data_IF_246178928840
#
_entry.id   IF_246178928840
#
_cell.length_a   1.000
_cell.length_b   1.000
_cell.length_c   1.000
_cell.angle_alpha   90.00
_cell.angle_beta   90.00
_cell.angle_gamma   90.00
#
_symmetry.space_group_name_H-M   'P 1'
#
loop_
_entity.id
_entity.type
_entity.pdbx_description
1 polymer ?
#
# COMPACT_ATOMS: atom_id res chain seq x y z
N UNK A 1 18.21 5.92 6.76
CA UNK A 1 17.50 5.18 5.80
C UNK A 1 17.13 6.21 4.87
N UNK A 2 17.28 6.47 3.39
CA UNK A 2 16.59 7.88 2.65
C UNK A 2 15.56 7.04 1.65
N UNK A 3 14.16 7.43 1.63
CA UNK A 3 13.23 7.91 1.41
C UNK A 3 13.48 8.38 -0.57
N UNK A 4 13.33 7.83 -1.97
CA UNK A 4 12.76 8.53 -2.82
C UNK A 4 11.40 9.25 -3.30
N UNK A 5 12.19 10.73 -3.01
CA UNK A 5 10.76 11.79 -3.08
C UNK A 5 10.16 11.72 -4.76
N UNK A 6 8.68 11.91 -4.52
CA UNK A 6 8.00 12.29 -5.58
C UNK A 6 8.23 10.73 -6.43
N UNK A 7 8.30 9.83 -6.10
CA UNK A 7 8.27 8.53 -6.54
C UNK A 7 7.69 7.49 -6.27
N UNK A 8 6.97 6.48 -6.66
CA UNK A 8 5.87 5.19 -6.31
C UNK A 8 6.89 4.26 -5.83
N UNK A 9 6.44 3.86 -4.62
CA UNK A 9 6.64 2.56 -4.44
C UNK A 9 5.59 1.83 -4.28
N UNK A 10 5.60 0.38 -4.97
CA UNK A 10 4.82 -0.39 -5.07
C UNK A 10 5.04 -2.09 -4.46
N UNK A 11 3.64 -2.27 -3.68
CA UNK A 11 3.42 -3.31 -2.86
C UNK A 11 3.49 -4.51 -3.45
N UNK A 12 3.45 -6.17 -3.02
CA UNK A 12 3.28 -6.95 -4.15
C UNK A 12 1.88 -7.45 -4.70
N UNK A 13 1.51 -8.52 -5.41
CA UNK A 13 0.46 -8.36 -5.98
C UNK A 13 -0.43 -8.70 -4.34
N UNK A 14 -1.51 -7.91 -4.88
CA UNK A 14 -2.58 -8.01 -3.90
C UNK A 14 -3.83 -8.85 -4.25
N UNK A 15 -5.20 -9.51 -4.17
CA UNK A 15 -5.76 -10.28 -4.59
C UNK A 15 -7.46 -9.57 -3.48
N UNK A 16 -8.28 -8.53 -4.07
CA UNK A 16 -9.51 -8.45 -3.52
C UNK A 16 -10.34 -10.04 -4.08
N UNK A 17 -10.96 -10.32 -3.12
CA UNK A 17 -11.73 -11.53 -3.61
C UNK A 17 -12.92 -12.13 -3.29
N UNK A 18 -14.21 -12.74 -3.81
CA UNK A 18 -15.43 -12.68 -3.07
C UNK A 18 -15.88 -13.97 -3.46
N UNK A 19 -16.71 -14.76 -2.87
CA UNK A 19 -17.26 -15.96 -3.39
C UNK A 19 -18.65 -16.27 -2.64
N UNK A 20 -19.58 -15.64 -4.21
CA UNK A 20 -20.92 -15.16 -4.12
C UNK A 20 -22.05 -16.68 -3.88
N UNK A 21 -23.28 -16.63 -3.17
CA UNK A 21 -23.67 -17.71 -3.66
C UNK A 21 -23.91 -18.15 -5.08
N UNK A 22 -24.09 -19.51 -5.55
CA UNK A 22 -23.95 -20.47 -6.58
C UNK A 22 -21.98 -20.39 -6.90
N UNK A 23 -21.53 -20.38 -6.01
CA UNK A 23 -20.00 -20.87 -6.43
C UNK A 23 -19.09 -19.62 -7.64
N UNK A 24 -19.62 -18.94 -7.68
CA UNK A 24 -18.69 -17.75 -8.42
C UNK A 24 -17.71 -16.96 -7.75
N UNK A 25 -16.57 -17.07 -8.06
CA UNK A 25 -15.31 -16.26 -7.80
C UNK A 25 -15.17 -15.19 -8.52
N UNK A 26 -14.78 -14.21 -8.19
CA UNK A 26 -14.83 -12.76 -8.50
C UNK A 26 -13.64 -12.35 -7.77
N UNK A 27 -12.40 -11.87 -8.42
CA UNK A 27 -11.41 -10.98 -8.02
C UNK A 27 -10.81 -10.37 -9.01
N UNK A 28 -10.30 -9.08 -8.28
CA UNK A 28 -9.32 -7.82 -8.64
C UNK A 28 -7.99 -8.01 -8.15
N UNK A 29 -6.90 -7.93 -8.94
CA UNK A 29 -5.62 -8.28 -8.51
C UNK A 29 -5.41 -6.91 -8.88
N UNK A 30 -4.08 -6.22 -7.69
CA UNK A 30 -3.96 -4.72 -7.34
C UNK A 30 -2.94 -5.04 -6.80
N UNK A 31 -2.07 -3.77 -6.96
CA UNK A 31 -0.69 -3.07 -6.05
C UNK A 31 -1.19 -2.34 -5.21
N UNK A 32 -0.70 -2.03 -4.15
CA UNK A 32 -0.57 -0.66 -3.28
C UNK A 32 0.49 0.34 -3.98
N UNK A 33 0.09 1.20 -4.07
CA UNK A 33 1.50 2.05 -4.12
C UNK A 33 1.22 3.45 -3.28
N UNK A 34 2.71 3.07 -2.72
CA UNK A 34 3.09 4.95 -1.24
C UNK A 34 4.34 5.65 -2.36
N UNK A 35 3.54 6.74 -2.07
CA UNK A 35 4.20 8.00 -2.82
C UNK A 35 4.84 9.43 -1.96
N UNK A 36 6.11 9.55 -1.32
CA UNK A 36 6.43 10.50 -0.42
C UNK A 36 6.53 11.52 -1.19
N UNK A 37 6.21 12.89 -0.59
CA UNK A 37 6.50 14.08 -0.70
C UNK A 37 6.97 15.34 0.59
N UNK A 38 7.68 16.26 -0.30
CA UNK A 38 8.58 16.96 0.88
C UNK A 38 8.37 17.48 2.06
N UNK A 39 7.05 17.54 1.83
CA UNK A 39 5.83 18.01 2.80
C UNK A 39 5.83 17.01 4.30
N UNK A 40 6.23 16.05 4.14
CA UNK A 40 6.01 14.69 5.10
C UNK A 40 4.62 14.17 4.96
N UNK A 41 4.01 14.61 3.98
CA UNK A 41 3.10 13.98 3.51
C UNK A 41 3.20 12.50 2.65
N UNK A 42 2.66 11.56 2.63
CA UNK A 42 2.35 10.14 1.47
C UNK A 42 0.93 9.99 1.10
N UNK A 43 1.17 9.47 0.19
CA UNK A 43 -0.04 9.17 -0.64
C UNK A 43 -0.44 7.82 -1.20
N UNK A 44 -1.30 6.82 -0.63
CA UNK A 44 -1.45 5.79 -0.66
C UNK A 44 -2.39 5.28 -1.59
N UNK A 45 -2.00 4.95 -2.68
CA UNK A 45 -2.89 4.67 -3.96
C UNK A 45 -3.01 3.34 -3.97
N UNK A 46 -4.16 2.61 -5.08
CA UNK A 46 -3.98 1.36 -5.92
C UNK A 46 -3.74 1.40 -7.21
N UNK A 47 -3.22 0.69 -8.00
CA UNK A 47 -3.03 0.01 -8.94
C UNK A 47 -3.62 -1.53 -9.52
N UNK A 48 -4.82 -1.00 -10.03
CA UNK A 48 -5.46 -2.38 -10.72
C UNK A 48 -4.22 -3.23 -11.68
N UNK A 49 -4.29 -4.24 -11.60
CA UNK A 49 -3.42 -5.35 -12.59
C UNK A 49 -4.23 -5.60 -13.43
N UNK A 50 -5.23 -6.94 -12.64
CA UNK A 50 -6.33 -7.56 -13.47
C UNK A 50 -7.85 -7.59 -12.63
N UNK A 51 -8.82 -7.25 -13.35
CA UNK A 51 -10.04 -7.77 -13.06
C UNK A 51 -10.71 -8.71 -13.69
N UNK A 52 -10.50 -10.17 -13.06
CA UNK A 52 -10.87 -11.19 -13.88
C UNK A 52 -12.14 -11.68 -12.67
N UNK A 53 -13.54 -11.20 -13.29
CA UNK A 53 -14.99 -10.87 -13.20
C UNK A 53 -14.80 -10.02 -11.64
N UNK A 54 -15.11 -8.76 -11.92
CA UNK A 54 -15.22 -7.60 -10.82
C UNK A 54 -16.54 -8.09 -10.99
N UNK A 55 -17.28 -8.02 -9.39
CA UNK A 55 -19.06 -8.29 -9.06
C UNK A 55 -19.89 -6.98 -9.62
N UNK A 56 -19.17 -6.05 -9.83
CA UNK A 56 -19.28 -4.60 -9.82
C UNK A 56 -18.14 -4.35 -10.55
N UNK A 57 -18.67 -3.34 -12.19
CA UNK A 57 -17.31 -2.33 -12.76
C UNK A 57 -17.56 -1.43 -11.42
N UNK A 58 -17.69 -0.96 -10.58
CA UNK A 58 -17.75 -0.05 -9.41
C UNK A 58 -16.64 -0.45 -8.60
N UNK A 59 -16.50 -1.61 -8.39
CA UNK A 59 -15.18 -2.31 -7.69
C UNK A 59 -14.01 -1.65 -7.97
N UNK A 60 -14.09 -1.78 -9.67
CA UNK A 60 -13.05 -1.17 -10.13
C UNK A 60 -12.40 0.25 -10.18
N UNK A 61 -13.62 1.06 -10.04
CA UNK A 61 -13.71 2.01 -10.32
C UNK A 61 -13.07 2.88 -8.74
N UNK A 62 -13.83 2.48 -7.66
CA UNK A 62 -13.27 2.64 -6.46
C UNK A 62 -11.93 2.33 -6.01
N UNK A 63 -11.22 1.11 -6.45
CA UNK A 63 -9.80 0.99 -6.07
C UNK A 63 -9.01 2.04 -7.14
N UNK A 64 -9.26 2.63 -8.46
CA UNK A 64 -8.85 3.28 -9.17
C UNK A 64 -8.85 4.47 -8.70
N UNK A 65 -10.07 5.00 -8.24
CA UNK A 65 -10.03 6.60 -7.48
C UNK A 65 -9.81 6.37 -6.11
N UNK A 66 -9.30 5.11 -5.29
CA UNK A 66 -8.72 5.09 -4.08
C UNK A 66 -7.55 5.88 -3.89
N UNK A 67 -7.55 6.69 -2.96
CA UNK A 67 -6.22 7.59 -2.26
C UNK A 67 -6.59 7.99 -1.41
N UNK A 68 -5.62 7.63 -0.75
CA UNK A 68 -5.96 8.27 1.04
C UNK A 68 -4.05 8.92 1.35
N UNK A 69 -4.22 10.09 1.76
CA UNK A 69 -3.42 10.79 2.48
C UNK A 69 -3.03 10.70 3.79
N UNK A 70 -1.92 10.35 3.80
CA UNK A 70 -0.84 10.52 5.32
C UNK A 70 0.30 11.01 5.87
N UNK A 71 0.57 10.87 6.98
CA UNK A 71 2.09 12.05 6.93
C UNK A 71 2.89 10.98 7.19
N UNK A 72 4.42 10.98 7.45
CA UNK A 72 5.29 10.22 7.00
C UNK A 72 6.78 10.88 8.01
N UNK A 73 6.95 10.22 9.03
CA UNK A 73 8.46 10.66 9.54
C UNK A 73 9.49 9.52 9.83
N UNK A 74 10.84 9.92 10.22
CA UNK A 74 11.78 8.76 10.93
C UNK A 74 11.62 8.93 12.74
N UNK A 75 11.64 7.81 12.91
CA UNK A 75 11.62 7.54 14.65
C UNK A 75 13.58 7.96 15.02
N UNK A 76 12.66 7.97 16.03
CA UNK A 76 14.83 7.84 17.16
C UNK A 76 15.54 6.86 16.82
N UNK A 77 14.89 5.87 16.29
CA UNK A 77 15.69 4.31 15.60
C UNK A 77 15.93 4.66 14.17
N UNK A 78 15.43 5.36 13.78
CA UNK A 78 15.74 5.56 12.23
C UNK A 78 14.76 5.33 11.03
N UNK A 79 14.14 4.25 11.66
CA UNK A 79 12.52 3.54 10.96
C UNK A 79 12.22 4.89 10.51
N UNK A 80 11.47 4.46 9.33
CA UNK A 80 10.15 4.70 8.66
C UNK A 80 9.16 4.44 9.02
N UNK A 81 8.17 5.43 9.39
CA UNK A 81 6.57 5.95 10.13
C UNK A 81 5.77 6.40 9.13
N UNK A 82 5.26 5.88 9.07
CA UNK A 82 3.57 5.98 7.87
C UNK A 82 2.54 5.99 9.08
N UNK A 83 1.36 7.53 8.94
CA UNK A 83 0.39 7.08 9.42
C UNK A 83 -0.72 7.93 8.48
N UNK A 84 -1.97 6.63 8.92
CA UNK A 84 -2.48 6.94 7.88
C UNK A 84 -4.24 7.27 8.78
N UNK A 85 -4.75 8.20 9.17
CA UNK A 85 -5.74 8.54 9.87
C UNK A 85 -6.85 8.22 9.88
N UNK A 86 -7.23 8.52 8.32
CA UNK A 86 -8.63 7.84 7.59
C UNK A 86 -8.51 5.99 8.04
N UNK A 87 -7.59 5.62 7.92
CA UNK A 87 -7.31 4.18 7.92
C UNK A 87 -7.18 3.48 9.43
N UNK A 88 -7.25 4.54 10.18
CA UNK A 88 -6.31 3.90 11.47
C UNK A 88 -5.02 3.19 11.50
N UNK A 89 -4.46 2.88 9.89
CA UNK A 89 -3.33 2.50 10.10
C UNK A 89 -1.77 3.29 10.39
N UNK A 90 -0.64 2.40 10.81
CA UNK A 90 0.35 2.65 10.87
C UNK A 90 1.55 1.62 10.42
N UNK A 91 2.32 2.71 9.68
CA UNK A 91 2.86 1.66 8.72
C UNK A 91 4.51 1.81 9.23
N UNK A 92 5.44 0.73 10.27
CA UNK A 92 6.26 1.06 10.29
C UNK A 92 7.90 0.10 9.49
N UNK A 93 8.49 0.95 9.03
CA UNK A 93 9.30 -0.17 7.83
C UNK A 93 11.00 0.11 7.56
N UNK A 94 11.63 -0.06 7.15
CA UNK A 94 13.28 -0.11 7.36
C UNK A 94 13.49 -0.57 5.55
N UNK A 95 14.67 0.18 4.93
CA UNK A 95 15.17 -0.31 3.65
C UNK A 95 15.96 -1.42 4.31
N UNK A 96 15.68 -2.82 2.90
CA UNK A 96 16.92 -3.48 3.54
C UNK A 96 18.22 -3.18 2.94
N UNK A 97 19.14 -3.95 3.38
CA UNK A 97 20.15 -4.16 3.74
C UNK A 97 21.04 -4.08 2.00
N UNK A 98 20.51 -5.64 1.49
CA UNK A 98 21.10 -5.48 0.18
C UNK A 98 20.37 -4.88 -1.13
N UNK A 99 18.82 -4.56 -1.23
CA UNK A 99 18.73 -3.21 -2.18
C UNK A 99 17.77 -2.19 -1.13
N UNK A 100 18.47 -1.23 -1.15
CA UNK A 100 17.47 -0.10 -0.92
C UNK A 100 16.27 0.70 -1.57
N UNK A 101 15.87 -0.01 -2.49
CA UNK A 101 15.01 0.45 -2.97
C UNK A 101 13.50 -0.46 -2.75
N UNK A 102 13.74 -1.17 -1.91
CA UNK A 102 12.94 -2.11 -1.17
C UNK A 102 12.69 -2.11 0.63
N UNK A 103 11.41 -1.84 0.95
CA UNK A 103 11.09 -1.54 1.94
C UNK A 103 9.69 -2.32 2.82
N UNK A 104 9.93 -3.67 3.38
CA UNK A 104 9.11 -4.28 4.31
C UNK A 104 8.81 -3.29 5.31
N UNK A 105 7.49 -3.70 5.35
CA UNK A 105 6.64 -2.66 6.34
C UNK A 105 5.95 -3.68 7.21
N UNK A 106 6.10 -3.56 8.76
CA UNK A 106 4.98 -3.94 9.47
C UNK A 106 3.82 -2.58 9.54
N UNK A 107 2.61 -3.48 9.25
CA UNK A 107 1.74 -2.48 9.28
C UNK A 107 0.27 -3.01 10.36
N UNK A 108 -0.03 -1.64 11.20
CA UNK A 108 -0.75 -1.90 12.03
C UNK A 108 -2.07 -1.31 12.25
N UNK A 109 -3.33 -2.20 12.61
CA UNK A 109 -4.29 -1.37 12.41
C UNK A 109 -5.07 -1.04 13.60
N UNK A 110 -5.21 -0.42 14.05
CA UNK A 110 -5.30 0.09 15.86
C UNK A 110 -6.82 -0.09 15.92
N UNK A 111 -7.75 0.09 14.73
CA UNK A 111 -9.29 -0.68 15.42
C UNK A 111 -9.29 -2.20 15.25
N UNK A 112 -8.55 -2.79 14.85
CA UNK A 112 -8.67 -4.87 14.63
C UNK A 112 -7.76 -4.98 15.56
N UNK A 113 -6.94 -4.09 16.05
CA UNK A 113 -5.54 -4.91 17.06
C UNK A 113 -4.84 -5.67 16.06
N UNK A 114 -4.80 -5.86 15.12
CA UNK A 114 -4.74 -6.72 13.97
C UNK A 114 -2.95 -5.76 13.47
N UNK A 115 -2.04 -7.35 13.02
CA UNK A 115 -1.20 -6.40 12.15
C UNK A 115 -0.75 -7.52 10.88
N UNK A 116 0.16 -6.71 9.74
CA UNK A 116 0.44 -7.83 8.71
C UNK A 116 1.89 -7.16 8.57
N UNK A 117 2.15 -7.52 7.44
CA UNK A 117 3.63 -7.57 6.81
C UNK A 117 3.36 -7.25 5.10
N UNK A 118 3.51 -5.86 4.67
CA UNK A 118 3.97 -6.20 2.96
C UNK A 118 5.09 -5.20 2.90
N UNK A 119 5.52 -5.84 1.19
CA UNK A 119 7.01 -5.16 1.29
C UNK A 119 6.27 -4.48 0.08
N UNK A 120 7.04 -3.07 -0.30
CA UNK A 120 7.12 -2.47 -1.07
C UNK A 120 8.69 -1.67 -2.13
N UNK A 121 8.55 -2.02 -3.27
CA UNK A 121 9.80 -1.97 -3.87
C UNK A 121 9.17 -0.92 -5.17
N UNK A 122 10.80 0.41 -4.98
CA UNK A 122 11.01 1.42 -5.88
C UNK A 122 10.48 0.99 -7.03
N UNK A 123 9.49 1.68 -8.20
CA UNK A 123 9.20 1.73 -9.01
C UNK A 123 10.57 2.31 -10.41
N UNK A 124 10.96 1.36 -11.08
CA UNK A 124 11.89 1.74 -11.96
C UNK A 124 10.91 2.48 -12.73
N UNK A 125 11.09 3.94 -13.18
CA UNK A 125 10.84 4.45 -14.56
C UNK A 125 11.89 4.18 -15.27
N UNK A 126 11.32 3.15 -16.10
CA UNK A 126 11.81 2.99 -17.82
C UNK A 126 12.15 4.14 -19.22
#
# INVERSE_FOLDING_TARGET
MKIEINKKYQSSLIADTDLHAGGLFFCIIYQNQLEFFKNGKVELTKKVVDAFRPMDEHDIEHLLNYKIVGDYSFNDRGYLVCTFEDLFWTFTGLSTEKDSSIIPFNIYDSRLLNNWGEVYKLEEVI
#
